data_IF_438237201401
#
_entry.id   IF_438237201401
#
_cell.length_a   1.000
_cell.length_b   1.000
_cell.length_c   1.000
_cell.angle_alpha   90.00
_cell.angle_beta   90.00
_cell.angle_gamma   90.00
#
_symmetry.space_group_name_H-M   'P 1'
#
loop_
_entity.id
_entity.type
_entity.pdbx_description
1 polymer ?
#
# COMPACT_ATOMS: atom_id res chain seq x y z
N UNK A 1 29.78 -8.91 -23.72
CA UNK A 1 29.73 -7.71 -22.93
C UNK A 1 28.41 -8.28 -22.44
N UNK A 2 28.42 -8.26 -21.32
CA UNK A 2 26.80 -8.62 -20.93
C UNK A 2 26.10 -7.01 -20.14
N UNK A 3 25.49 -6.61 -21.36
CA UNK A 3 24.60 -5.19 -21.17
C UNK A 3 23.86 -5.31 -19.95
N UNK A 4 24.46 -4.56 -18.95
CA UNK A 4 23.81 -4.70 -17.56
C UNK A 4 22.68 -3.70 -18.13
N UNK A 5 21.55 -4.58 -17.91
CA UNK A 5 20.14 -4.51 -17.78
C UNK A 5 20.15 -3.59 -16.92
N UNK A 6 19.34 -2.19 -16.74
CA UNK A 6 19.38 -1.08 -15.71
C UNK A 6 18.02 -1.65 -15.07
N UNK A 7 18.34 -2.50 -13.97
CA UNK A 7 16.83 -2.52 -13.29
C UNK A 7 15.59 -2.23 -13.04
N UNK A 8 14.54 -1.94 -14.41
CA UNK A 8 13.42 -0.93 -14.01
C UNK A 8 12.41 -0.42 -13.01
N UNK A 9 12.84 -1.32 -11.92
CA UNK A 9 12.14 -0.91 -10.36
C UNK A 9 13.15 0.08 -9.70
N UNK A 10 14.37 0.59 -10.26
CA UNK A 10 15.64 0.93 -9.34
C UNK A 10 14.80 1.96 -8.36
N UNK A 11 13.74 2.65 -9.05
CA UNK A 11 13.31 3.98 -8.57
C UNK A 11 12.44 3.84 -6.84
N UNK A 12 12.24 2.48 -6.58
CA UNK A 12 11.75 1.86 -5.61
C UNK A 12 12.80 2.22 -4.37
N UNK A 13 14.14 2.26 -4.79
CA UNK A 13 15.40 2.61 -3.75
C UNK A 13 15.25 3.97 -3.39
N UNK A 14 14.67 4.60 -4.01
CA UNK A 14 14.49 6.37 -3.02
C UNK A 14 13.77 6.21 -2.28
N UNK A 15 12.88 5.56 -1.73
CA UNK A 15 11.72 5.13 -0.47
C UNK A 15 12.68 4.32 0.98
N UNK A 16 12.19 4.93 1.84
CA UNK A 16 12.02 4.02 3.21
C UNK A 16 11.97 2.70 2.92
N UNK A 17 13.00 2.07 3.61
CA UNK A 17 12.34 0.52 3.48
C UNK A 17 11.91 0.39 5.42
N UNK A 18 11.12 -0.19 5.85
CA UNK A 18 10.91 -0.52 7.42
C UNK A 18 10.81 -1.83 7.79
N UNK A 19 11.50 -1.45 8.83
CA UNK A 19 11.02 -2.81 9.58
C UNK A 19 9.50 -3.23 10.49
N UNK A 20 9.24 -4.70 10.18
CA UNK A 20 7.88 -5.32 11.14
C UNK A 20 8.50 -5.37 12.37
N UNK A 21 7.42 -5.36 13.43
CA UNK A 21 6.10 -4.73 13.23
C UNK A 21 6.34 -3.72 12.86
N UNK A 22 5.01 -2.64 12.63
CA UNK A 22 4.89 -1.43 12.72
C UNK A 22 3.65 -0.84 12.22
N UNK A 23 2.90 0.34 13.06
CA UNK A 23 1.83 0.97 12.94
C UNK A 23 1.59 1.62 11.50
N UNK A 24 0.68 1.10 10.91
CA UNK A 24 0.11 2.39 9.82
C UNK A 24 -1.46 2.72 10.32
N UNK A 25 -0.97 4.19 10.55
CA UNK A 25 -1.94 5.29 10.80
C UNK A 25 -2.04 6.34 9.84
N UNK A 26 -1.95 6.40 8.95
CA UNK A 26 -1.86 7.13 7.98
C UNK A 26 -3.01 7.69 7.64
N UNK A 27 -3.06 8.91 7.43
CA UNK A 27 -4.23 9.71 7.53
C UNK A 27 -4.37 11.21 7.18
N UNK A 28 -5.20 12.02 6.71
CA UNK A 28 -5.22 13.43 6.21
C UNK A 28 -4.33 14.25 7.38
N UNK A 29 -4.29 14.28 8.66
CA UNK A 29 -3.56 15.21 9.29
C UNK A 29 -2.21 14.60 9.71
N UNK A 30 -1.75 13.37 9.25
CA UNK A 30 -0.66 12.99 9.29
C UNK A 30 0.31 12.63 7.60
N UNK A 31 -0.01 12.68 6.97
CA UNK A 31 0.02 12.20 5.80
C UNK A 31 1.07 13.66 5.45
N UNK A 32 1.98 13.58 4.57
CA UNK A 32 2.75 14.37 3.82
C UNK A 32 2.69 14.09 2.11
N UNK A 33 2.23 14.62 1.05
CA UNK A 33 2.27 13.78 -0.22
C UNK A 33 3.74 13.58 -0.37
N UNK A 34 4.41 11.97 -0.93
CA UNK A 34 5.16 12.45 -1.42
C UNK A 34 6.00 12.76 -2.69
N UNK A 35 6.30 11.80 -3.66
CA UNK A 35 7.06 11.76 -5.19
C UNK A 35 6.01 10.46 -5.92
N UNK A 36 5.05 11.53 -6.76
CA UNK A 36 4.14 10.81 -7.25
C UNK A 36 4.71 9.65 -8.66
N UNK A 37 3.75 8.96 -8.45
CA UNK A 37 4.88 7.48 -9.34
C UNK A 37 4.02 8.21 -10.87
N UNK A 38 4.63 8.50 -11.81
CA UNK A 38 4.67 8.07 -13.28
C UNK A 38 3.68 7.44 -13.85
N UNK A 39 2.79 7.81 -15.10
CA UNK A 39 2.20 6.36 -15.53
C UNK A 39 2.78 4.90 -15.85
N UNK A 40 3.81 5.77 -16.69
CA UNK A 40 5.05 4.29 -16.81
C UNK A 40 5.51 3.49 -15.28
N UNK A 41 5.52 4.43 -14.23
CA UNK A 41 6.05 3.46 -13.22
C UNK A 41 4.27 3.06 -12.73
N UNK A 42 3.51 3.15 -12.69
CA UNK A 42 2.01 3.01 -12.47
C UNK A 42 2.04 1.59 -13.03
N UNK A 43 1.92 1.64 -14.35
CA UNK A 43 2.00 0.45 -15.92
C UNK A 43 2.89 -0.95 -14.82
N UNK A 44 3.75 -0.42 -14.91
CA UNK A 44 5.05 -0.94 -14.52
C UNK A 44 5.08 -1.73 -13.10
N UNK A 45 4.22 -1.42 -12.33
CA UNK A 45 3.92 -2.06 -10.42
C UNK A 45 2.32 -2.77 -10.89
N UNK A 46 1.78 -2.62 -11.81
CA UNK A 46 0.38 -2.82 -12.44
C UNK A 46 -0.36 -2.33 -11.52
N UNK A 47 -0.42 -1.15 -11.04
CA UNK A 47 -1.44 -0.26 -10.85
C UNK A 47 -3.04 -0.80 -10.69
N UNK A 48 -3.02 -0.09 -12.37
CA UNK A 48 -4.67 -0.37 -13.01
C UNK A 48 -5.46 -1.37 -12.19
N UNK A 49 -5.08 -2.55 -12.22
CA UNK A 49 -5.16 -3.65 -12.07
C UNK A 49 -5.94 -4.29 -10.13
N UNK A 50 -5.43 -2.85 -9.79
CA UNK A 50 -5.26 -2.80 -7.73
C UNK A 50 -6.61 -1.45 -7.86
N UNK A 51 -6.29 -0.54 -8.63
CA UNK A 51 -6.99 0.56 -7.92
C UNK A 51 -8.26 1.26 -9.22
N UNK A 52 -7.92 0.75 -10.39
CA UNK A 52 -8.84 0.25 -11.05
C UNK A 52 -9.17 1.91 -11.87
N UNK A 53 -10.15 1.91 -12.36
CA UNK A 53 -10.72 3.45 -13.03
C UNK A 53 -10.73 4.34 -12.07
N UNK A 54 -10.07 4.25 -10.42
CA UNK A 54 -10.08 5.71 -9.37
C UNK A 54 -8.48 5.84 -9.82
N UNK A 55 -7.53 5.59 -10.36
CA UNK A 55 -6.42 5.90 -11.36
C UNK A 55 -6.50 7.06 -12.06
N UNK A 56 -7.80 7.08 -12.96
CA UNK A 56 -8.07 7.97 -13.72
C UNK A 56 -8.77 9.45 -13.66
N UNK A 57 -9.26 9.46 -12.43
CA UNK A 57 -10.05 10.59 -11.99
C UNK A 57 -9.44 11.75 -11.76
N UNK A 58 -9.28 12.55 -12.02
CA UNK A 58 -8.74 13.94 -12.71
C UNK A 58 -8.19 14.17 -11.55
N UNK A 59 -8.51 14.12 -9.75
CA UNK A 59 -7.38 14.63 -8.91
C UNK A 59 -6.75 13.31 -7.90
N UNK A 60 -6.89 12.15 -8.92
CA UNK A 60 -6.06 10.71 -8.70
C UNK A 60 -4.74 10.63 -8.04
N UNK A 61 -4.00 10.61 -7.43
CA UNK A 61 -2.62 10.57 -6.78
C UNK A 61 -2.42 9.62 -5.91
N UNK A 62 -1.25 9.24 -6.43
CA UNK A 62 -0.32 7.47 -6.24
C UNK A 62 1.01 7.92 -5.64
N UNK A 63 1.82 7.54 -5.21
CA UNK A 63 2.79 7.18 -4.46
C UNK A 63 2.96 6.19 -3.66
N UNK A 64 4.52 5.80 -3.64
CA UNK A 64 4.84 4.98 -2.79
C UNK A 64 5.39 5.99 -1.43
N UNK A 65 4.82 4.88 0.10
CA UNK A 65 5.46 5.49 1.47
C UNK A 65 6.59 4.98 1.69
N UNK A 66 6.42 3.68 1.85
CA UNK A 66 7.90 2.74 2.06
C UNK A 66 7.59 1.13 1.76
N UNK A 67 8.61 0.66 2.02
CA UNK A 67 9.02 -0.62 1.61
C UNK A 67 9.24 -1.80 2.71
N UNK A 68 7.81 -2.51 3.58
CA UNK A 68 7.92 -3.43 4.62
C UNK A 68 9.30 -4.66 4.04
N UNK A 69 9.93 -4.75 5.12
CA UNK A 69 10.72 -6.01 4.77
C UNK A 69 9.60 -7.36 5.89
N UNK A 70 8.64 -7.58 4.97
CA UNK A 70 7.67 -8.63 5.34
C UNK A 70 8.55 -9.74 5.27
N UNK A 71 8.99 -10.04 4.21
CA UNK A 71 9.84 -11.37 4.02
C UNK A 71 11.18 -11.13 2.95
N UNK A 72 11.67 -12.30 2.65
CA UNK A 72 12.70 -12.35 1.34
C UNK A 72 12.16 -13.59 0.54
N UNK A 73 11.04 -14.13 0.63
CA UNK A 73 10.57 -14.60 -0.45
C UNK A 73 9.58 -13.68 -1.44
N UNK A 74 8.99 -13.03 -1.31
CA UNK A 74 8.00 -11.71 -1.87
C UNK A 74 8.71 -10.43 -1.84
N UNK A 75 8.06 -9.22 -2.43
CA UNK A 75 8.37 -7.90 -2.36
C UNK A 75 7.29 -7.42 -1.78
N UNK A 76 7.46 -6.23 -0.87
CA UNK A 76 5.97 -5.42 -0.61
C UNK A 76 6.29 -4.37 -0.74
N UNK A 77 5.35 -3.45 -1.11
CA UNK A 77 5.21 -1.85 -1.51
C UNK A 77 3.81 -1.60 -0.62
N UNK A 78 3.91 -0.37 0.25
CA UNK A 78 2.94 0.17 0.39
C UNK A 78 2.87 1.48 0.04
N UNK A 79 1.75 1.70 -1.11
CA UNK A 79 1.35 3.38 -1.35
C UNK A 79 0.58 3.97 -0.51
N UNK A 80 0.41 5.33 -0.83
CA UNK A 80 -0.43 6.25 -0.57
C UNK A 80 -1.27 6.72 -2.06
N UNK A 81 -2.61 6.72 -1.64
CA UNK A 81 -3.54 6.87 -2.73
C UNK A 81 -5.12 7.30 -2.29
N UNK A 82 -5.16 8.75 -3.02
CA UNK A 82 -5.99 9.83 -2.87
C UNK A 82 -6.82 9.45 -4.09
N UNK A 83 -7.50 8.68 -4.04
CA UNK A 83 -8.52 8.79 -5.15
C UNK A 83 -9.70 9.92 -6.08
N UNK A 84 -9.80 10.88 -4.54
CA UNK A 84 -10.27 12.29 -4.82
C UNK A 84 -9.67 13.40 -3.87
N UNK A 85 -10.05 14.41 -3.31
CA UNK A 85 -9.83 15.13 -2.12
C UNK A 85 -10.17 14.74 -0.86
N UNK A 86 -10.97 13.75 -0.70
CA UNK A 86 -11.80 13.60 0.40
C UNK A 86 -11.28 12.30 0.97
N UNK A 87 -10.81 11.77 0.06
CA UNK A 87 -10.37 9.84 1.16
C UNK A 87 -8.49 9.87 1.05
N UNK A 88 -7.93 9.09 1.80
CA UNK A 88 -6.95 8.54 1.42
C UNK A 88 -6.52 7.29 1.97
N UNK A 89 -5.96 6.51 1.06
CA UNK A 89 -5.66 5.20 1.14
C UNK A 89 -4.50 5.08 1.62
N UNK A 90 -4.01 4.21 2.82
CA UNK A 90 -2.54 3.43 2.88
C UNK A 90 -2.88 1.64 1.60
N UNK A 91 -2.23 1.22 1.31
CA UNK A 91 -2.29 0.26 0.08
C UNK A 91 -1.35 -0.62 -0.03
N UNK A 92 -1.08 -1.59 1.14
CA UNK A 92 -0.10 -2.81 1.19
C UNK A 92 -0.13 -3.43 -0.43
N UNK A 93 0.71 -3.86 -1.07
CA UNK A 93 0.72 -4.60 -2.30
C UNK A 93 2.29 -5.55 -2.05
N UNK A 94 1.77 -7.38 -2.03
CA UNK A 94 2.46 -8.28 -2.35
C UNK A 94 3.13 -8.13 -3.68
N UNK A 95 3.95 -8.87 -4.18
CA UNK A 95 4.96 -8.86 -5.40
C UNK A 95 5.58 -10.07 -5.76
N UNK A 96 5.39 -10.83 -6.46
CA UNK A 96 6.75 -12.10 -6.57
C UNK A 96 7.98 -11.31 -7.35
N UNK A 97 9.29 -12.19 -7.26
CA UNK A 97 10.43 -11.67 -7.50
C UNK A 97 10.45 -10.65 -8.73
N UNK A 98 9.58 -10.64 -9.57
CA UNK A 98 9.15 -10.66 -10.80
C UNK A 98 8.39 -9.19 -10.77
N UNK A 99 8.11 -8.62 -9.90
CA UNK A 99 6.91 -7.73 -9.70
C UNK A 99 5.43 -8.33 -10.30
N UNK A 100 5.36 -9.58 -10.63
CA UNK A 100 3.74 -9.80 -10.35
C UNK A 100 2.92 -9.61 -9.22
N UNK A 101 1.76 -8.81 -9.32
CA UNK A 101 0.97 -8.89 -8.21
C UNK A 101 0.51 -10.53 -7.73
N UNK A 102 0.79 -10.33 -6.22
CA UNK A 102 0.25 -11.51 -5.22
C UNK A 102 -0.87 -11.23 -5.22
N UNK A 103 -1.37 -10.34 -3.97
CA UNK A 103 -2.30 -9.60 -3.17
C UNK A 103 -2.42 -8.24 -2.65
N UNK A 104 -3.43 -7.58 -2.18
CA UNK A 104 -2.93 -6.08 -1.99
C UNK A 104 -4.01 -6.13 -0.90
N UNK A 105 -3.93 -5.23 0.47
CA UNK A 105 -4.66 -5.01 1.66
C UNK A 105 -4.18 -3.49 1.85
N UNK A 106 -5.83 -3.31 2.16
CA UNK A 106 -5.53 -1.62 2.77
C UNK A 106 -5.38 -1.99 4.23
N UNK A 107 -3.85 -1.06 4.83
CA UNK A 107 -3.44 -0.77 5.86
C UNK A 107 -4.30 0.39 6.60
N UNK A 108 -4.56 1.30 6.38
CA UNK A 108 -4.97 2.47 6.66
C UNK A 108 -6.26 3.45 5.79
N UNK A 109 -6.64 4.05 6.05
CA UNK A 109 -8.13 4.47 5.08
C UNK A 109 -8.36 5.84 6.04
N UNK A 110 -9.04 6.81 5.25
CA UNK A 110 -9.04 8.35 5.94
C UNK A 110 -10.10 8.65 4.62
N UNK A 111 -11.73 8.67 5.24
CA UNK A 111 -12.58 9.86 4.30
C UNK A 111 -12.75 11.38 5.06
N UNK A 112 -12.73 12.03 4.61
CA UNK A 112 -12.97 13.36 5.69
C UNK A 112 -14.18 14.64 4.51
N UNK A 113 -14.79 13.98 4.01
CA UNK A 113 -16.11 13.97 3.26
C UNK A 113 -17.26 14.33 4.53
N UNK A 114 -17.23 12.73 4.76
CA UNK A 114 -18.75 12.82 5.64
C UNK A 114 -17.75 12.37 7.38
N UNK A 115 -16.51 12.24 7.24
CA UNK A 115 -15.59 11.63 8.55
C UNK A 115 -16.10 10.37 9.42
N UNK A 116 -16.81 9.33 8.70
CA UNK A 116 -17.45 7.85 9.35
C UNK A 116 -16.61 7.17 9.14
N UNK A 117 -15.42 7.08 8.24
CA UNK A 117 -14.82 5.80 8.22
C UNK A 117 -13.23 5.81 8.08
N UNK A 118 -12.35 5.57 9.19
CA UNK A 118 -11.53 5.38 9.21
C UNK A 118 -10.59 4.42 9.69
N UNK A 119 -9.52 3.91 9.36
CA UNK A 119 -9.03 2.70 9.39
C UNK A 119 -7.53 3.02 9.87
N UNK A 120 -7.24 2.14 10.79
CA UNK A 120 -5.18 1.80 10.83
C UNK A 120 -5.00 0.13 10.98
N UNK A 121 -3.79 0.09 11.24
CA UNK A 121 -3.33 -1.06 11.30
C UNK A 121 -1.85 -1.29 11.90
N UNK A 122 -1.71 -2.61 12.68
CA UNK A 122 -0.27 -2.98 12.55
C UNK A 122 -0.05 -4.25 11.76
N UNK A 123 1.20 -4.03 10.83
CA UNK A 123 1.73 -4.79 10.42
C UNK A 123 2.67 -5.67 10.76
N UNK A 124 2.59 -7.40 10.91
CA UNK A 124 3.72 -7.82 11.26
C UNK A 124 3.75 -8.48 10.20
N UNK A 125 5.05 -9.75 10.49
CA UNK A 125 5.61 -10.63 9.08
C UNK A 125 5.09 -11.30 8.82
N UNK A 126 3.73 -11.99 9.45
CA UNK A 126 2.90 -13.01 9.45
C UNK A 126 1.05 -12.94 9.73
N UNK A 127 1.24 -11.37 9.51
CA UNK A 127 -0.37 -10.56 9.89
C UNK A 127 -0.28 -9.34 9.43
N UNK A 128 -2.03 -8.66 9.32
CA UNK A 128 -2.41 -7.62 9.48
C UNK A 128 -3.51 -6.97 10.46
N UNK A 129 -3.34 -6.94 11.65
CA UNK A 129 -4.42 -6.13 12.36
C UNK A 129 -4.99 -4.72 11.97
N UNK A 130 -6.11 -5.00 11.41
CA UNK A 130 -6.53 -3.89 11.04
C UNK A 130 -7.91 -3.66 12.18
N UNK A 131 -7.99 -2.04 12.37
CA UNK A 131 -8.88 -1.07 13.40
C UNK A 131 -10.09 -0.72 12.13
N UNK A 132 -10.72 -1.08 12.26
CA UNK A 132 -12.16 0.29 11.53
C UNK A 132 -12.89 0.74 12.81
N UNK A 133 -12.75 2.12 12.28
CA UNK A 133 -13.68 3.10 12.91
C UNK A 133 -14.92 3.51 12.22
N UNK A 134 -15.56 2.92 12.42
CA UNK A 134 -17.65 3.02 11.80
C UNK A 134 -18.26 3.94 12.82
N UNK A 135 -18.03 4.45 13.99
CA UNK A 135 -18.86 4.46 15.23
C UNK A 135 -18.18 4.51 16.26
N UNK A 136 -18.64 4.81 17.09
CA UNK A 136 -18.54 4.62 18.68
C UNK A 136 -17.90 3.49 18.73
N UNK A 137 -18.03 2.28 18.39
CA UNK A 137 -17.03 0.92 18.47
C UNK A 137 -16.24 0.55 17.49
N UNK A 138 -14.76 0.76 17.42
CA UNK A 138 -14.17 -0.18 16.63
C UNK A 138 -13.99 -1.50 16.63
N UNK A 139 -13.94 -1.88 15.37
CA UNK A 139 -14.00 -3.54 15.09
C UNK A 139 -12.26 -3.55 14.70
N UNK A 140 -12.07 -4.97 15.09
CA UNK A 140 -10.25 -5.53 14.28
C UNK A 140 -10.66 -6.82 13.71
N UNK A 141 -9.91 -6.24 12.35
CA UNK A 141 -10.12 -7.68 11.68
C UNK A 141 -8.65 -8.21 11.54
N UNK A 142 -8.61 -9.41 11.67
CA UNK A 142 -7.41 -10.11 11.52
C UNK A 142 -7.25 -10.61 10.10
N UNK A 143 -5.74 -10.15 9.29
CA UNK A 143 -5.45 -10.84 7.82
C UNK A 143 -3.95 -11.92 8.25
N UNK A 144 -4.22 -13.08 7.40
CA UNK A 144 -2.46 -13.89 7.51
C UNK A 144 -1.73 -13.13 6.09
N UNK A 145 -0.81 -13.19 6.27
CA UNK A 145 0.36 -12.95 5.27
C UNK A 145 0.68 -14.39 4.84
N UNK A 146 0.34 -15.07 3.93
CA UNK A 146 1.47 -16.25 3.82
C UNK A 146 2.80 -16.55 3.66
N UNK A 147 3.79 -16.98 3.36
CA UNK A 147 5.18 -17.04 3.20
C UNK A 147 5.25 -16.70 1.92
N UNK A 148 4.09 -17.19 0.79
CA UNK A 148 3.85 -16.65 -0.77
C UNK A 148 4.12 -15.30 -1.01
N UNK A 149 3.33 -14.53 -0.11
CA UNK A 149 2.86 -13.11 0.26
C UNK A 149 1.59 -12.92 -0.12
N UNK A 150 0.60 -14.70 -0.68
CA UNK A 150 -1.12 -14.57 -0.33
C UNK A 150 -1.65 -13.89 1.14
N UNK A 151 -2.54 -13.18 1.04
CA UNK A 151 -3.50 -12.46 1.79
C UNK A 151 -4.67 -13.02 2.03
N UNK A 152 -4.80 -13.50 3.53
CA UNK A 152 -6.55 -14.22 3.76
C UNK A 152 -6.92 -13.34 4.79
N UNK A 153 -8.22 -13.92 4.65
CA UNK A 153 -9.06 -13.15 6.20
C UNK A 153 -8.94 -14.25 7.16
N UNK A 154 -8.90 -14.41 8.26
CA UNK A 154 -9.14 -14.99 8.99
C UNK A 154 -10.94 -15.18 9.58
#
# INVERSE_FOLDING_TARGET
MTSCKANKYSFLNDYPTKNVPLVDSTNFSNHVEGKLLTKSQQELLKLPSIFEEQLNEKNAKIGVSYLPKISENFQSVVYYFYPNNTELISMLVTYDKQFNIINSQVLAYDEIAEGMLKTTSTLNKNSIELVEYISDSPSTIIFNILEDGNITRD
#
